data_IF_862998906631
#
_entry.id   IF_862998906631
#
_cell.length_a   1.000
_cell.length_b   1.000
_cell.length_c   1.000
_cell.angle_alpha   90.00
_cell.angle_beta   90.00
_cell.angle_gamma   90.00
#
_symmetry.space_group_name_H-M   'P 1'
#
loop_
_entity.id
_entity.type
_entity.pdbx_description
1 polymer ?
#
# COMPACT_ATOMS: atom_id res chain seq x y z
N UNK A 1 -95.91 -1.34 88.42
CA UNK A 1 -94.30 -0.82 88.53
C UNK A 1 -93.88 -1.65 86.98
N UNK A 2 -93.53 -0.97 86.53
CA UNK A 2 -92.65 -1.23 84.99
C UNK A 2 -91.00 -1.33 85.05
N UNK A 3 -90.50 -2.40 84.38
CA UNK A 3 -89.05 -2.54 84.93
C UNK A 3 -88.75 -2.38 83.05
N UNK A 4 -87.24 -1.22 82.96
CA UNK A 4 -87.09 -1.02 81.87
C UNK A 4 -85.88 -2.22 81.74
N UNK A 5 -85.46 -2.74 80.87
CA UNK A 5 -84.14 -3.35 80.84
C UNK A 5 -83.62 -2.97 79.59
N UNK A 6 -82.61 -2.46 79.25
CA UNK A 6 -81.70 -1.72 78.08
C UNK A 6 -80.44 -2.74 78.32
N UNK A 7 -80.46 -3.40 76.83
CA UNK A 7 -79.37 -4.10 76.93
C UNK A 7 -78.49 -3.54 75.90
N UNK A 8 -76.81 -2.79 75.99
CA UNK A 8 -76.43 -2.30 75.22
C UNK A 8 -75.34 -3.46 74.31
N UNK A 9 -75.27 -3.57 73.28
CA UNK A 9 -74.79 -4.07 72.41
C UNK A 9 -73.45 -3.54 71.67
N UNK A 10 -71.88 -4.08 72.40
CA UNK A 10 -70.75 -3.82 71.77
C UNK A 10 -70.25 -4.46 70.93
N UNK A 11 -70.25 -4.05 69.25
CA UNK A 11 -69.53 -5.43 68.44
C UNK A 11 -68.74 -3.82 67.54
N UNK A 12 -67.45 -4.42 68.16
CA UNK A 12 -65.53 -3.96 67.80
C UNK A 12 -65.19 -5.13 66.62
N UNK A 13 -65.59 -4.04 65.14
CA UNK A 13 -64.72 -5.17 63.80
C UNK A 13 -63.51 -4.16 64.30
N UNK A 14 -63.03 -5.38 63.56
CA UNK A 14 -61.25 -5.04 63.25
C UNK A 14 -60.73 -5.24 61.82
N UNK A 15 -61.09 -4.70 61.17
CA UNK A 15 -60.25 -4.21 59.39
C UNK A 15 -58.40 -4.24 59.70
N UNK A 16 -58.06 -5.57 59.28
CA UNK A 16 -56.62 -5.14 58.81
C UNK A 16 -56.85 -5.33 57.27
N UNK A 17 -56.33 -3.80 56.93
CA UNK A 17 -55.77 -3.27 55.55
C UNK A 17 -54.63 -3.74 55.46
N UNK A 18 -54.04 -4.53 54.11
CA UNK A 18 -52.70 -4.69 53.95
C UNK A 18 -52.22 -3.50 52.62
N UNK A 19 -51.20 -2.72 53.32
CA UNK A 19 -50.73 -1.78 52.21
C UNK A 19 -49.92 -2.34 51.80
N UNK A 20 -49.88 -2.70 49.97
CA UNK A 20 -48.97 -3.29 49.36
C UNK A 20 -48.55 -1.99 48.45
N UNK A 21 -47.65 -2.23 48.17
CA UNK A 21 -46.23 -1.02 47.14
C UNK A 21 -45.84 -1.81 45.90
N UNK A 22 -46.04 -1.33 44.82
CA UNK A 22 -45.33 -2.17 43.80
C UNK A 22 -43.99 -1.01 44.00
N UNK A 23 -43.24 -2.16 42.91
CA UNK A 23 -41.66 -1.84 42.50
C UNK A 23 -41.24 -2.40 41.12
N UNK A 24 -40.78 -1.64 39.99
CA UNK A 24 -40.16 -2.26 39.13
C UNK A 24 -38.80 -2.16 38.98
N UNK A 25 -38.33 -3.21 38.56
CA UNK A 25 -36.39 -3.64 38.83
C UNK A 25 -36.23 -3.31 37.41
N UNK A 26 -35.10 -3.39 36.23
CA UNK A 26 -34.87 -3.82 35.35
C UNK A 26 -33.43 -4.05 34.89
N UNK A 27 -33.27 -5.23 34.56
CA UNK A 27 -31.70 -5.64 34.28
C UNK A 27 -31.73 -6.01 32.78
N UNK A 28 -30.46 -5.54 31.92
CA UNK A 28 -30.24 -5.67 30.88
C UNK A 28 -28.78 -6.27 30.86
N UNK A 29 -28.82 -7.61 30.05
CA UNK A 29 -27.34 -7.92 29.62
C UNK A 29 -26.60 -6.78 29.06
N UNK A 30 -24.95 -6.73 29.10
CA UNK A 30 -24.39 -5.80 28.23
C UNK A 30 -24.51 -6.96 26.27
N UNK A 31 -25.00 -6.68 25.63
CA UNK A 31 -24.64 -7.42 24.62
C UNK A 31 -23.17 -8.14 24.09
N UNK A 32 -23.39 -9.08 23.54
CA UNK A 32 -21.75 -9.39 22.73
C UNK A 32 -21.47 -8.43 21.74
N UNK A 33 -19.67 -8.02 21.19
CA UNK A 33 -19.87 -7.29 19.87
C UNK A 33 -20.39 -7.94 18.94
N UNK A 34 -21.67 -7.24 18.26
CA UNK A 34 -21.65 -7.57 17.22
C UNK A 34 -21.31 -6.98 16.13
N UNK A 35 -21.01 -7.99 14.87
CA UNK A 35 -20.22 -7.29 13.91
C UNK A 35 -21.75 -6.48 12.87
N UNK A 36 -21.08 -5.31 11.96
CA UNK A 36 -21.92 -4.34 11.12
C UNK A 36 -22.54 -5.29 10.14
N UNK A 37 -23.98 -4.63 10.23
CA UNK A 37 -24.65 -5.76 9.14
C UNK A 37 -25.79 -6.90 9.65
N UNK A 38 -24.96 -7.31 11.79
CA UNK A 38 -25.89 -8.63 12.10
C UNK A 38 -26.83 -8.05 12.50
N UNK A 39 -27.44 -9.30 13.65
CA UNK A 39 -28.64 -9.08 14.59
C UNK A 39 -28.09 -8.33 15.52
N UNK A 40 -28.07 -7.95 16.83
CA UNK A 40 -27.96 -7.59 18.14
C UNK A 40 -28.81 -7.63 19.04
N UNK A 41 -28.87 -9.26 19.61
CA UNK A 41 -29.92 -9.23 20.51
C UNK A 41 -29.67 -8.26 22.29
N UNK A 42 -30.11 -7.95 22.54
CA UNK A 42 -30.64 -6.93 23.93
C UNK A 42 -31.63 -8.12 25.04
N UNK A 43 -31.30 -8.58 25.35
CA UNK A 43 -32.04 -9.23 26.45
C UNK A 43 -32.26 -8.70 27.45
N UNK A 44 -33.32 -8.22 28.46
CA UNK A 44 -33.96 -6.94 29.03
C UNK A 44 -34.87 -8.24 30.34
N UNK A 45 -34.45 -7.90 31.55
CA UNK A 45 -35.18 -8.88 32.31
C UNK A 45 -35.55 -7.91 33.46
N UNK A 46 -37.31 -7.73 33.26
CA UNK A 46 -38.26 -6.65 34.06
C UNK A 46 -38.56 -7.80 35.29
N UNK A 47 -38.83 -7.03 36.31
CA UNK A 47 -38.56 -7.52 37.74
C UNK A 47 -39.94 -6.55 38.59
N UNK A 48 -41.12 -7.36 39.22
CA UNK A 48 -42.01 -6.91 40.37
C UNK A 48 -41.23 -7.17 41.64
N UNK A 49 -40.08 -6.77 42.74
CA UNK A 49 -39.67 -6.54 43.99
C UNK A 49 -40.62 -6.30 45.21
N UNK A 50 -41.79 -5.57 44.38
CA UNK A 50 -42.64 -5.21 45.21
C UNK A 50 -43.45 -6.59 45.88
N UNK A 51 -44.23 -5.62 46.85
CA UNK A 51 -45.73 -6.24 47.20
C UNK A 51 -47.23 -6.21 46.88
N UNK A 52 -47.14 -5.41 46.05
CA UNK A 52 -48.24 -4.81 45.60
C UNK A 52 -48.20 -4.80 44.08
N UNK A 53 -49.00 -5.50 42.89
CA UNK A 53 -49.30 -5.45 41.82
C UNK A 53 -48.91 -4.40 40.84
N UNK A 54 -47.84 -4.64 39.64
CA UNK A 54 -47.27 -2.93 38.96
C UNK A 54 -48.83 -3.46 37.59
N UNK A 55 -49.41 -2.32 37.27
CA UNK A 55 -50.25 -1.96 36.32
C UNK A 55 -49.65 -0.91 35.67
N UNK A 56 -50.29 -1.17 34.10
CA UNK A 56 -49.48 -0.28 33.27
C UNK A 56 -48.23 -0.35 32.71
N UNK A 57 -47.60 -1.33 33.10
CA UNK A 57 -45.74 -1.46 32.37
C UNK A 57 -46.06 -1.63 30.90
N UNK A 58 -45.13 -0.80 30.62
CA UNK A 58 -44.56 -0.28 29.29
C UNK A 58 -43.15 -0.57 29.36
N UNK A 59 -42.37 -1.26 28.71
CA UNK A 59 -41.06 -1.13 28.70
C UNK A 59 -40.63 -0.20 27.16
N UNK A 60 -39.45 0.37 27.69
CA UNK A 60 -39.05 1.45 26.40
C UNK A 60 -37.43 1.79 26.32
N UNK A 61 -37.25 1.76 24.81
CA UNK A 61 -35.92 1.54 24.63
C UNK A 61 -35.73 3.13 23.33
N UNK A 62 -34.90 3.75 23.81
CA UNK A 62 -34.21 4.56 22.86
C UNK A 62 -32.78 4.28 22.12
N UNK A 63 -33.16 4.21 21.25
CA UNK A 63 -32.37 3.57 20.47
C UNK A 63 -31.29 4.68 19.76
N UNK A 64 -29.82 4.74 19.37
CA UNK A 64 -29.01 5.66 18.56
C UNK A 64 -29.10 5.74 17.40
N UNK A 65 -28.78 6.36 16.29
CA UNK A 65 -28.82 5.93 14.83
C UNK A 65 -27.65 4.83 14.30
N UNK A 66 -26.84 4.22 15.41
CA UNK A 66 -26.47 3.00 14.94
C UNK A 66 -26.76 1.92 14.98
N UNK A 67 -28.05 2.41 15.62
CA UNK A 67 -28.65 0.77 15.08
C UNK A 67 -29.71 1.06 14.89
N UNK A 68 -30.88 -0.05 14.17
CA UNK A 68 -32.28 0.01 13.95
C UNK A 68 -33.30 -1.01 14.43
N UNK A 69 -34.38 -0.45 14.47
CA UNK A 69 -36.00 -1.56 14.65
C UNK A 69 -36.97 -0.95 13.67
N UNK A 70 -37.38 -1.87 13.69
CA UNK A 70 -38.75 -1.99 12.35
C UNK A 70 -39.63 -0.92 13.18
N UNK A 71 -39.99 -0.61 14.51
CA UNK A 71 -40.50 -0.24 15.32
C UNK A 71 -40.36 1.89 15.52
N UNK A 72 -39.18 1.86 14.64
CA UNK A 72 -38.19 3.52 15.29
C UNK A 72 -37.01 3.46 15.99
N UNK A 73 -37.10 4.59 16.31
CA UNK A 73 -36.28 5.07 17.59
C UNK A 73 -36.27 4.71 18.89
N UNK A 74 -37.82 4.73 19.01
CA UNK A 74 -38.47 4.89 20.40
C UNK A 74 -39.55 3.21 20.41
N UNK A 75 -39.01 1.91 21.18
CA UNK A 75 -39.26 1.18 20.91
C UNK A 75 -40.22 1.09 21.99
N UNK A 76 -41.60 0.68 22.24
CA UNK A 76 -42.22 -0.11 23.64
C UNK A 76 -43.29 -1.13 23.49
N UNK A 77 -42.84 -1.93 24.62
CA UNK A 77 -43.95 -3.09 24.60
C UNK A 77 -44.60 -2.77 26.28
N UNK A 78 -45.77 -3.06 25.89
CA UNK A 78 -46.83 -2.65 26.63
C UNK A 78 -46.61 -4.64 27.23
N UNK A 79 -46.29 -4.50 28.62
CA UNK A 79 -46.09 -6.00 29.42
C UNK A 79 -47.37 -6.11 30.12
N UNK A 80 -48.46 -5.15 30.21
CA UNK A 80 -49.70 -4.98 31.10
C UNK A 80 -49.61 -4.85 32.76
N UNK A 81 -49.63 -5.78 33.17
CA UNK A 81 -49.64 -6.60 34.52
C UNK A 81 -48.29 -7.16 35.34
N UNK A 82 -47.76 -6.74 36.34
CA UNK A 82 -46.24 -7.71 36.63
C UNK A 82 -46.88 -7.99 38.28
N UNK A 83 -47.15 -9.25 38.61
CA UNK A 83 -47.56 -9.97 39.63
C UNK A 83 -46.12 -9.25 40.54
N UNK A 84 -46.47 -8.99 42.50
CA UNK A 84 -45.54 -9.39 43.13
C UNK A 84 -44.54 -10.22 43.40
N UNK A 85 -42.81 -10.41 42.80
CA UNK A 85 -42.37 -11.42 42.33
C UNK A 85 -42.10 -12.36 41.43
N UNK A 86 -42.65 -11.93 40.50
CA UNK A 86 -42.70 -12.02 39.14
C UNK A 86 -41.59 -11.50 38.51
N UNK A 87 -41.39 -12.08 37.27
CA UNK A 87 -40.32 -11.51 36.40
C UNK A 87 -40.69 -11.66 34.93
N UNK A 88 -40.41 -10.90 33.59
CA UNK A 88 -40.68 -10.97 32.22
C UNK A 88 -39.52 -10.90 31.52
N UNK A 89 -38.98 -11.70 30.81
CA UNK A 89 -38.00 -11.54 29.90
C UNK A 89 -38.50 -11.03 28.20
N UNK A 90 -37.77 -9.77 27.75
CA UNK A 90 -38.25 -9.40 26.51
C UNK A 90 -36.69 -9.43 26.03
N UNK A 91 -36.60 -9.74 24.44
CA UNK A 91 -35.70 -9.93 23.61
C UNK A 91 -36.07 -8.73 22.72
N UNK A 92 -35.50 -7.75 22.46
CA UNK A 92 -35.28 -6.61 21.22
C UNK A 92 -34.23 -7.03 20.72
N UNK A 93 -34.48 -7.09 19.17
CA UNK A 93 -33.28 -7.28 18.42
C UNK A 93 -33.08 -6.02 17.44
N UNK A 94 -31.59 -5.72 17.23
CA UNK A 94 -31.60 -4.28 16.66
C UNK A 94 -30.57 -5.00 15.16
N UNK A 95 -31.03 -3.98 14.17
CA UNK A 95 -30.11 -4.23 13.52
C UNK A 95 -28.43 -3.52 12.87
N UNK A 96 -27.63 -3.55 12.69
CA UNK A 96 -26.60 -2.89 13.75
C UNK A 96 -26.14 -2.08 12.14
N UNK A 97 -25.58 -0.37 12.35
CA UNK A 97 -25.80 0.02 11.10
C UNK A 97 -24.04 0.84 11.05
N UNK A 98 -24.12 1.45 12.22
CA UNK A 98 -22.53 2.54 12.14
C UNK A 98 -21.33 1.64 13.27
N UNK A 99 -20.45 1.16 13.07
CA UNK A 99 -19.59 0.64 14.16
C UNK A 99 -18.81 1.87 14.97
N UNK A 100 -18.47 1.31 16.23
CA UNK A 100 -17.79 1.99 17.38
C UNK A 100 -18.77 1.52 19.13
N UNK A 101 -18.58 2.05 19.96
CA UNK A 101 -19.48 2.05 21.32
C UNK A 101 -20.21 3.14 21.35
N UNK A 102 -21.57 2.91 21.00
CA UNK A 102 -22.68 3.52 21.89
C UNK A 102 -23.98 2.83 22.57
N UNK A 103 -24.51 4.01 23.41
CA UNK A 103 -25.00 3.47 24.28
C UNK A 103 -27.04 3.87 24.30
N UNK A 104 -27.40 2.56 24.60
CA UNK A 104 -28.57 2.16 24.04
C UNK A 104 -29.38 2.28 25.40
N UNK A 105 -30.57 3.48 25.79
CA UNK A 105 -31.48 3.56 26.68
C UNK A 105 -32.17 2.66 27.34
N UNK A 106 -32.58 2.24 27.97
CA UNK A 106 -33.81 1.16 28.32
C UNK A 106 -34.38 1.50 29.61
N UNK A 107 -35.48 1.83 29.35
CA UNK A 107 -36.31 1.84 30.57
C UNK A 107 -37.78 1.03 30.29
N UNK A 108 -38.37 1.37 31.83
CA UNK A 108 -39.75 0.82 32.13
C UNK A 108 -40.72 2.20 32.91
N UNK A 109 -42.08 1.74 32.38
CA UNK A 109 -42.57 2.76 33.44
C UNK A 109 -43.80 1.74 34.14
N UNK A 110 -44.61 2.04 34.48
CA UNK A 110 -45.85 1.77 35.67
C UNK A 110 -47.06 2.55 36.19
N UNK A 111 -48.45 2.51 36.43
CA UNK A 111 -48.94 3.31 37.53
C UNK A 111 -48.48 3.59 38.77
N UNK A 112 -48.71 5.02 38.96
CA UNK A 112 -48.31 5.34 40.12
C UNK A 112 -46.81 5.92 40.07
N UNK A 113 -46.69 7.02 38.89
CA UNK A 113 -45.30 7.18 38.81
C UNK A 113 -44.06 6.71 38.83
N UNK A 114 -43.90 5.07 38.89
CA UNK A 114 -42.69 4.65 38.61
C UNK A 114 -42.08 4.34 37.51
N UNK A 115 -40.84 4.50 37.64
CA UNK A 115 -39.50 5.08 36.64
C UNK A 115 -38.52 4.33 36.92
N UNK A 116 -37.80 3.69 35.88
CA UNK A 116 -36.79 3.09 35.70
C UNK A 116 -36.25 3.44 34.11
N UNK A 117 -34.31 3.76 34.41
CA UNK A 117 -33.91 3.69 32.95
C UNK A 117 -31.96 3.21 33.08
N UNK A 118 -32.02 2.95 32.73
CA UNK A 118 -30.47 2.30 32.53
C UNK A 118 -29.44 2.48 31.68
N UNK A 119 -28.73 3.04 30.80
CA UNK A 119 -27.72 2.86 29.67
C UNK A 119 -27.03 1.50 30.09
N UNK A 120 -27.31 0.85 28.29
CA UNK A 120 -26.70 -0.48 28.27
C UNK A 120 -25.17 0.18 26.88
N UNK A 121 -24.13 -0.15 27.06
CA UNK A 121 -23.33 0.22 26.39
C UNK A 121 -23.38 -1.54 25.04
N UNK A 122 -23.13 -0.62 24.04
CA UNK A 122 -23.62 -1.81 23.07
C UNK A 122 -21.96 -1.44 22.10
N UNK A 123 -21.31 -2.45 21.60
CA UNK A 123 -20.50 -2.35 21.17
C UNK A 123 -20.72 -3.01 19.41
N UNK A 124 -20.28 -2.14 18.59
CA UNK A 124 -20.66 -2.46 17.01
C UNK A 124 -19.20 -2.60 16.22
N UNK A 125 -18.82 -3.57 16.31
CA UNK A 125 -17.29 -3.87 15.11
C UNK A 125 -17.80 -4.28 13.88
N UNK A 126 -16.48 -3.49 13.12
CA UNK A 126 -16.47 -3.54 11.64
C UNK A 126 -14.90 -3.63 11.34
N UNK A 127 -14.57 -4.19 9.97
CA UNK A 127 -13.18 -4.45 9.78
C UNK A 127 -13.16 -2.91 8.40
N UNK A 128 -11.73 -2.93 8.44
CA UNK A 128 -11.63 -1.72 7.71
C UNK A 128 -10.54 -1.79 7.34
N UNK A 129 -10.23 -1.82 5.83
CA UNK A 129 -9.13 -1.87 4.76
C UNK A 129 -8.27 -0.95 4.50
N UNK A 130 -7.21 -0.40 4.96
CA UNK A 130 -6.22 0.40 4.24
C UNK A 130 -5.13 -0.54 3.33
N UNK A 131 -4.72 0.79 2.08
CA UNK A 131 -3.70 -0.04 1.71
C UNK A 131 -2.35 1.11 1.60
N UNK A 132 -1.18 0.64 1.61
CA UNK A 132 -0.25 1.24 1.15
C UNK A 132 0.94 0.78 0.34
N UNK A 133 1.43 1.43 -0.34
CA UNK A 133 2.59 0.99 -1.18
C UNK A 133 4.14 1.02 -0.57
N UNK A 134 4.90 0.54 -0.53
CA UNK A 134 6.76 0.53 -0.57
C UNK A 134 7.20 0.66 -2.28
N UNK A 135 6.75 1.82 -2.90
CA UNK A 135 7.31 1.39 -4.80
C UNK A 135 8.28 2.63 -4.75
N UNK A 136 9.44 2.19 -5.52
CA UNK A 136 10.26 3.38 -5.58
C UNK A 136 9.96 4.09 -6.59
N UNK A 137 10.40 5.16 -6.67
CA UNK A 137 9.96 6.87 -7.19
C UNK A 137 10.35 6.85 -8.42
N UNK A 138 12.05 6.30 -8.75
CA UNK A 138 12.73 5.87 -9.73
C UNK A 138 13.40 5.23 -10.49
N UNK A 139 13.44 4.88 -11.26
CA UNK A 139 14.55 3.02 -11.83
C UNK A 139 14.51 3.20 -13.18
N UNK A 140 15.82 2.69 -13.46
CA UNK A 140 16.54 2.64 -14.50
C UNK A 140 16.03 1.18 -15.77
N UNK A 141 16.04 1.88 -16.96
CA UNK A 141 15.42 0.69 -18.05
C UNK A 141 16.09 -0.36 -17.89
N UNK A 142 15.26 -1.56 -17.79
CA UNK A 142 15.89 -2.94 -17.51
C UNK A 142 16.41 -3.32 -16.41
N UNK A 143 15.87 -2.75 -15.48
CA UNK A 143 16.22 -3.01 -14.18
C UNK A 143 15.19 -3.27 -13.29
N UNK A 144 15.34 -4.25 -12.52
CA UNK A 144 14.11 -4.88 -11.90
C UNK A 144 14.04 -3.85 -10.30
N UNK A 145 12.17 -3.50 -10.44
CA UNK A 145 12.01 -2.44 -9.31
C UNK A 145 11.45 -3.74 -8.54
N UNK A 146 11.82 -3.67 -7.39
CA UNK A 146 11.04 -4.26 -5.92
C UNK A 146 9.60 -3.56 -5.57
N UNK A 147 8.42 -3.97 -5.71
CA UNK A 147 7.09 -3.34 -5.10
C UNK A 147 6.84 -4.13 -4.02
N UNK A 148 6.56 -3.41 -2.46
CA UNK A 148 5.83 -3.89 -1.33
C UNK A 148 4.50 -3.13 -1.48
N UNK A 149 3.38 -4.08 -1.16
CA UNK A 149 2.25 -3.48 -0.61
C UNK A 149 1.98 -4.48 0.54
N UNK A 150 1.17 -3.24 1.16
CA UNK A 150 0.89 -3.41 2.99
C UNK A 150 -0.78 -3.05 3.03
N UNK A 151 -1.08 -3.98 3.48
CA UNK A 151 -2.67 -4.16 3.10
C UNK A 151 -3.00 -4.22 5.20
N UNK A 152 -3.93 -3.16 5.31
CA UNK A 152 -4.02 -3.00 7.24
C UNK A 152 -5.33 -3.40 7.35
N UNK A 153 -5.75 -4.20 8.31
CA UNK A 153 -7.27 -4.00 8.80
C UNK A 153 -7.05 -2.76 10.08
N UNK A 154 -7.23 -1.82 9.75
CA UNK A 154 -7.44 -1.35 10.89
C UNK A 154 -9.11 -0.70 11.52
N UNK A 155 -9.75 -1.83 11.34
CA UNK A 155 -10.93 -1.78 12.30
C UNK A 155 -10.96 -2.82 13.12
N UNK A 156 -12.14 -3.16 13.92
CA UNK A 156 -12.48 -3.47 15.03
C UNK A 156 -12.98 -5.12 15.12
N UNK A 157 -13.33 -5.50 13.47
CA UNK A 157 -13.52 -7.36 13.34
C UNK A 157 -12.23 -7.58 12.24
N UNK A 158 -11.78 -8.97 12.08
CA UNK A 158 -11.56 -9.68 11.07
C UNK A 158 -12.03 -8.74 9.65
N UNK A 159 -11.22 -8.94 8.47
CA UNK A 159 -11.93 -8.75 7.30
C UNK A 159 -11.60 -10.14 6.86
N UNK A 160 -12.82 -10.73 6.20
CA UNK A 160 -12.55 -12.11 5.31
C UNK A 160 -13.14 -11.94 3.85
N UNK A 161 -12.18 -13.02 3.49
CA UNK A 161 -12.01 -13.13 1.61
C UNK A 161 -11.58 -12.13 1.30
N UNK A 162 -10.35 -11.54 1.90
CA UNK A 162 -9.73 -10.35 1.35
C UNK A 162 -8.60 -10.43 -0.36
N UNK A 163 -9.10 -9.62 -1.41
CA UNK A 163 -8.32 -10.15 -2.50
C UNK A 163 -7.32 -8.96 -2.89
N UNK A 164 -6.18 -9.22 -3.30
CA UNK A 164 -5.47 -7.59 -3.59
C UNK A 164 -4.83 -8.04 -4.75
N UNK A 165 -4.83 -6.80 -5.70
CA UNK A 165 -4.34 -7.10 -7.32
C UNK A 165 -3.43 -5.73 -7.35
N UNK A 166 -2.30 -6.02 -7.96
CA UNK A 166 -1.82 -5.20 -8.97
C UNK A 166 -1.95 -4.92 -10.31
N UNK A 167 -1.99 -4.19 -10.86
CA UNK A 167 -1.92 -3.51 -12.60
C UNK A 167 -1.09 -3.32 -12.73
N UNK A 168 -0.03 -4.03 -13.50
CA UNK A 168 0.97 -3.65 -13.92
C UNK A 168 0.50 -2.46 -15.43
N UNK A 169 1.28 -1.53 -15.30
CA UNK A 169 1.49 -0.91 -16.72
C UNK A 169 2.10 -1.38 -18.24
N UNK A 170 1.44 -1.48 -19.20
CA UNK A 170 2.55 -2.23 -20.29
C UNK A 170 3.75 -1.95 -20.67
N UNK A 171 4.70 -1.15 -20.06
CA UNK A 171 5.81 -0.86 -20.07
C UNK A 171 6.80 -1.53 -18.76
N UNK A 172 5.97 -2.34 -18.12
CA UNK A 172 6.42 -3.41 -17.22
C UNK A 172 5.77 -4.71 -17.25
N UNK A 173 7.38 -5.58 -17.29
CA UNK A 173 7.36 -6.89 -16.98
C UNK A 173 7.34 -7.27 -15.99
N UNK A 174 6.43 -8.21 -15.82
CA UNK A 174 6.23 -9.33 -14.57
C UNK A 174 7.13 -10.14 -14.58
N UNK A 175 8.49 -10.26 -12.82
CA UNK A 175 9.32 -11.16 -12.91
C UNK A 175 8.90 -11.95 -11.63
N UNK A 176 8.42 -11.52 -10.90
CA UNK A 176 8.00 -12.39 -9.85
C UNK A 176 7.16 -11.57 -8.34
N UNK A 177 6.40 -12.63 -7.81
CA UNK A 177 5.78 -12.82 -6.51
C UNK A 177 5.84 -13.07 -5.66
N UNK A 178 6.00 -12.97 -4.00
CA UNK A 178 5.87 -13.49 -2.90
C UNK A 178 4.46 -14.29 -2.65
N UNK A 179 4.12 -14.51 -1.25
CA UNK A 179 2.93 -15.37 -0.78
C UNK A 179 1.83 -15.58 -1.59
N UNK A 180 2.57 -16.54 -2.64
CA UNK A 180 1.53 -17.30 -3.77
C UNK A 180 0.68 -16.15 -4.36
N UNK A 181 1.24 -15.06 -4.91
CA UNK A 181 1.25 -14.03 -5.92
C UNK A 181 0.93 -14.95 -7.20
N UNK A 182 -0.04 -14.57 -7.73
CA UNK A 182 -0.40 -15.48 -9.19
C UNK A 182 -0.34 -13.86 -10.12
N UNK A 183 0.27 -14.41 -11.33
CA UNK A 183 0.07 -13.23 -12.21
C UNK A 183 -0.79 -13.67 -13.55
N UNK A 184 -1.95 -12.57 -13.77
CA UNK A 184 -2.96 -12.90 -15.23
C UNK A 184 -2.41 -12.58 -16.15
N UNK A 185 -1.71 -12.93 -17.38
CA UNK A 185 -0.90 -12.20 -18.24
C UNK A 185 -2.42 -11.89 -19.19
N UNK A 186 -3.54 -12.30 -18.87
CA UNK A 186 -4.60 -11.49 -20.47
C UNK A 186 -4.79 -10.44 -19.29
N UNK A 187 -4.80 -9.96 -18.14
CA UNK A 187 -5.03 -8.91 -17.31
C UNK A 187 -4.25 -7.81 -17.02
N UNK A 188 -3.12 -8.50 -17.11
CA UNK A 188 -1.88 -8.16 -17.07
C UNK A 188 -1.60 -7.75 -15.69
N UNK A 189 -2.15 -8.77 -14.16
CA UNK A 189 -2.64 -8.44 -12.93
C UNK A 189 -1.64 -9.13 -12.27
N UNK A 190 -1.03 -8.93 -11.36
CA UNK A 190 -0.71 -9.70 -10.19
C UNK A 190 -1.35 -9.88 -8.68
N UNK A 191 -2.25 -11.27 -8.39
CA UNK A 191 -3.05 -11.15 -7.51
C UNK A 191 -2.99 -12.27 -6.22
N UNK A 192 -3.30 -11.20 -5.49
CA UNK A 192 -3.26 -12.36 -4.07
C UNK A 192 -4.63 -12.62 -3.50
N UNK A 193 -4.94 -13.49 -2.51
CA UNK A 193 -6.16 -13.69 -2.01
C UNK A 193 -5.92 -14.48 -0.53
N UNK A 194 -6.39 -14.01 0.23
CA UNK A 194 -6.20 -14.07 1.55
C UNK A 194 -7.61 -14.58 2.23
N UNK A 195 -7.48 -15.31 3.33
CA UNK A 195 -8.10 -16.10 3.69
C UNK A 195 -9.41 -14.98 4.87
N UNK A 196 -8.45 -14.98 5.47
CA UNK A 196 -8.70 -13.57 6.61
C UNK A 196 -7.64 -12.69 6.94
N UNK A 197 -7.60 -11.67 7.20
CA UNK A 197 -6.55 -10.51 8.03
C UNK A 197 -7.71 -10.13 9.30
N UNK A 198 -6.99 -10.46 10.36
CA UNK A 198 -7.37 -10.06 11.89
C UNK A 198 -7.63 -8.91 11.53
N UNK A 199 -8.20 -8.80 13.01
CA UNK A 199 -8.17 -6.94 13.54
C UNK A 199 -7.09 -6.35 13.96
N UNK A 200 -6.39 -4.95 13.60
CA UNK A 200 -5.14 -4.55 14.21
C UNK A 200 -3.67 -4.93 12.86
N UNK A 201 -4.02 -6.06 12.26
CA UNK A 201 -2.85 -6.95 11.90
C UNK A 201 -2.71 -6.18 10.54
N UNK A 202 -1.46 -6.29 9.92
CA UNK A 202 -0.53 -5.59 9.10
C UNK A 202 -0.56 -7.41 7.76
N UNK A 203 -0.69 -7.07 6.84
CA UNK A 203 -0.70 -8.31 5.87
C UNK A 203 0.45 -7.35 4.29
N UNK A 204 1.65 -7.72 4.43
CA UNK A 204 2.12 -7.74 3.23
C UNK A 204 2.73 -8.61 2.44
N UNK A 205 2.79 -8.07 0.69
CA UNK A 205 3.04 -8.58 -0.06
C UNK A 205 4.44 -8.10 -0.87
N UNK A 206 5.28 -8.87 -1.53
CA UNK A 206 6.09 -7.99 -2.90
C UNK A 206 5.92 -8.95 -4.00
N UNK A 207 6.16 -7.65 -5.11
CA UNK A 207 6.12 -8.50 -5.93
C UNK A 207 7.69 -7.62 -6.77
N UNK A 208 8.20 -8.46 -8.07
CA UNK A 208 8.83 -7.22 -8.93
C UNK A 208 8.51 -7.42 -9.94
N UNK A 209 9.02 -6.32 -10.84
CA UNK A 209 8.66 -5.72 -11.88
C UNK A 209 10.07 -5.32 -12.76
N UNK A 210 10.10 -5.64 -14.02
CA UNK A 210 11.30 -5.16 -14.93
C UNK A 210 10.78 -3.97 -16.09
N UNK A 211 11.15 -2.77 -16.20
CA UNK A 211 10.75 -1.30 -16.67
C UNK A 211 11.04 -1.96 -18.24
N UNK A 212 10.89 -1.80 -19.09
CA UNK A 212 10.87 -2.05 -20.87
C UNK A 212 10.82 -1.17 -21.27
N UNK A 213 10.09 0.35 -20.91
CA UNK A 213 10.34 1.37 -21.50
C UNK A 213 10.53 2.76 -20.41
N UNK A 214 11.00 3.76 -21.15
CA UNK A 214 11.40 4.93 -20.60
C UNK A 214 9.78 6.17 -20.51
N UNK A 215 10.30 6.61 -19.72
CA UNK A 215 9.43 7.42 -18.84
C UNK A 215 8.21 7.28 -17.64
N UNK A 216 6.79 7.78 -17.54
CA UNK A 216 6.47 7.34 -16.34
C UNK A 216 5.50 6.22 -16.49
N UNK A 217 6.01 5.06 -15.55
CA UNK A 217 4.88 4.12 -15.20
C UNK A 217 4.21 3.48 -14.24
N UNK A 218 2.97 3.67 -14.33
CA UNK A 218 2.12 3.89 -12.98
C UNK A 218 1.36 2.48 -12.91
N UNK A 219 1.22 2.15 -11.21
CA UNK A 219 1.29 0.74 -11.02
C UNK A 219 -0.29 1.04 -9.90
N UNK A 220 -1.16 0.46 -10.55
CA UNK A 220 -2.38 0.82 -10.04
C UNK A 220 -2.60 -0.51 -9.06
N UNK A 221 -2.98 -0.48 -7.38
CA UNK A 221 -3.23 -1.35 -6.23
C UNK A 221 -4.51 -1.30 -6.12
N UNK A 222 -5.33 -2.21 -5.54
CA UNK A 222 -6.86 -2.39 -5.24
C UNK A 222 -6.50 -3.30 -4.08
N UNK A 223 -7.48 -3.11 -2.89
CA UNK A 223 -7.76 -3.88 -2.12
C UNK A 223 -9.26 -4.36 -1.63
N UNK A 224 -9.90 -5.35 -1.88
CA UNK A 224 -11.06 -5.51 -1.54
C UNK A 224 -11.51 -6.89 -0.77
N UNK A 225 -13.06 -6.73 -0.03
CA UNK A 225 -13.32 -8.21 0.03
C UNK A 225 -15.27 -7.96 -0.43
N UNK A 226 -15.73 -9.29 -0.31
CA UNK A 226 -16.83 -9.44 -1.01
C UNK A 226 -18.10 -8.51 0.02
N UNK A 227 -17.76 -7.89 1.13
CA UNK A 227 -18.67 -7.28 2.03
C UNK A 227 -19.02 -5.79 1.74
N UNK A 228 -17.94 -5.75 0.54
CA UNK A 228 -17.75 -4.51 0.13
C UNK A 228 -16.94 -3.19 0.19
N UNK A 229 -16.33 -3.64 1.27
CA UNK A 229 -14.59 -2.77 1.65
C UNK A 229 -13.83 -2.87 0.50
N UNK A 230 -13.45 -1.58 0.59
CA UNK A 230 -12.32 -1.13 -1.10
C UNK A 230 -11.30 -0.28 -0.38
N UNK A 231 -10.35 -0.47 -1.02
CA UNK A 231 -9.28 0.25 -0.90
C UNK A 231 -8.28 0.36 -2.25
N UNK A 232 -8.26 1.55 -2.43
CA UNK A 232 -7.11 1.45 -3.85
C UNK A 232 -5.57 2.68 -3.61
N UNK A 233 -4.99 2.51 -4.66
CA UNK A 233 -4.03 3.45 -4.70
C UNK A 233 -3.20 3.54 -5.97
N UNK A 234 -2.31 4.59 -6.54
CA UNK A 234 -1.78 4.80 -7.65
C UNK A 234 -0.46 5.21 -7.53
N UNK A 235 0.70 4.24 -7.38
CA UNK A 235 2.02 4.72 -7.90
C UNK A 235 2.93 4.86 -9.19
N UNK A 236 3.74 6.11 -9.55
CA UNK A 236 4.16 6.11 -10.75
C UNK A 236 5.36 6.14 -10.19
N UNK A 237 6.57 5.68 -11.18
CA UNK A 237 7.87 5.25 -11.10
C UNK A 237 8.24 5.85 -12.33
N UNK A 238 9.18 6.69 -12.40
CA UNK A 238 9.76 7.29 -13.72
C UNK A 238 11.66 6.84 -13.54
N UNK A 239 11.05 6.01 -15.06
CA UNK A 239 11.93 5.02 -15.53
C UNK A 239 12.63 5.95 -16.54
N UNK A 240 14.05 6.05 -16.21
CA UNK A 240 15.59 6.35 -16.81
C UNK A 240 16.00 5.58 -17.49
N UNK A 241 16.85 5.94 -18.71
CA UNK A 241 17.82 4.98 -19.38
C UNK A 241 18.97 5.98 -18.74
N UNK A 242 20.33 5.02 -18.89
CA UNK A 242 21.91 5.37 -18.27
C UNK A 242 22.31 4.98 -19.63
N UNK A 243 22.91 6.06 -20.15
CA UNK A 243 24.36 5.93 -21.10
C UNK A 243 25.41 5.07 -20.36
N UNK A 244 26.20 4.29 -21.16
CA UNK A 244 27.34 3.41 -20.76
C UNK A 244 28.48 3.23 -21.86
N UNK A 245 29.76 4.26 -21.96
CA UNK A 245 30.58 4.30 -22.87
C UNK A 245 31.39 3.21 -22.82
N UNK A 246 31.90 2.46 -23.54
CA UNK A 246 33.35 1.17 -23.61
C UNK A 246 34.49 1.66 -25.00
N UNK A 247 35.39 1.98 -24.53
CA UNK A 247 36.31 2.88 -25.14
C UNK A 247 37.43 1.20 -25.36
N UNK A 248 37.55 0.96 -26.71
CA UNK A 248 38.17 0.10 -27.25
C UNK A 248 39.58 -0.04 -27.78
N UNK A 249 40.76 0.21 -28.02
CA UNK A 249 41.49 0.69 -28.88
C UNK A 249 42.48 -0.39 -29.34
N UNK A 250 42.59 -0.85 -30.73
CA UNK A 250 43.71 -1.84 -31.29
C UNK A 250 44.73 -1.17 -31.99
N UNK A 251 45.81 -0.99 -32.43
CA UNK A 251 46.58 -1.28 -33.64
C UNK A 251 46.90 -1.77 -34.06
N UNK A 252 47.01 -1.40 -35.76
CA UNK A 252 47.08 -2.29 -36.56
C UNK A 252 48.26 -3.46 -36.96
N UNK A 253 49.36 -3.04 -36.67
CA UNK A 253 50.44 -3.19 -36.84
C UNK A 253 51.54 -2.87 -35.63
N UNK A 254 52.26 -4.07 -34.86
CA UNK A 254 53.20 -3.80 -33.50
C UNK A 254 53.79 -5.21 -34.00
N UNK A 255 55.45 -5.20 -33.63
CA UNK A 255 56.04 -4.08 -33.89
C UNK A 255 56.39 -3.32 -35.22
N UNK A 256 56.59 -1.82 -35.47
CA UNK A 256 56.49 -1.14 -36.95
C UNK A 256 58.12 -1.04 -36.60
N UNK A 257 58.80 -1.04 -38.25
CA UNK A 257 59.78 -0.38 -38.57
C UNK A 257 59.77 1.10 -38.46
N UNK A 258 61.29 1.75 -38.33
CA UNK A 258 61.40 2.96 -37.96
C UNK A 258 61.18 3.62 -39.21
N UNK A 259 60.85 5.02 -39.14
CA UNK A 259 59.56 5.59 -40.66
C UNK A 259 58.12 4.79 -40.63
N UNK A 260 57.99 3.68 -40.56
CA UNK A 260 56.82 2.88 -40.74
C UNK A 260 55.98 3.25 -39.92
N UNK A 261 54.80 3.05 -40.79
CA UNK A 261 53.00 3.33 -40.22
C UNK A 261 52.55 2.30 -39.56
N UNK A 262 51.68 2.82 -38.58
CA UNK A 262 50.76 1.95 -37.74
C UNK A 262 48.99 2.72 -37.64
N UNK A 263 48.02 1.84 -37.75
CA UNK A 263 46.95 2.51 -37.02
C UNK A 263 46.30 2.05 -36.46
N UNK A 264 46.08 3.28 -35.56
CA UNK A 264 44.88 3.12 -34.21
C UNK A 264 43.61 2.58 -34.64
N UNK A 265 42.86 1.73 -34.28
CA UNK A 265 41.57 1.35 -34.75
C UNK A 265 40.80 2.12 -33.02
N UNK A 266 40.10 3.08 -32.68
CA UNK A 266 39.76 3.33 -31.67
C UNK A 266 38.03 2.70 -31.62
N UNK A 267 37.34 2.39 -30.87
CA UNK A 267 35.61 1.74 -30.99
C UNK A 267 35.22 1.76 -29.56
N UNK A 268 33.91 3.07 -30.00
CA UNK A 268 33.16 3.51 -28.94
C UNK A 268 32.29 3.27 -29.14
N UNK A 269 31.29 2.11 -27.95
CA UNK A 269 30.28 1.79 -27.66
C UNK A 269 29.30 2.62 -26.90
N UNK A 270 28.03 2.20 -26.95
CA UNK A 270 27.29 2.62 -26.13
C UNK A 270 26.59 1.41 -25.69
N UNK A 271 27.19 1.09 -24.67
CA UNK A 271 26.42 -0.33 -23.72
C UNK A 271 24.73 0.17 -23.09
N UNK A 272 24.91 1.23 -23.24
CA UNK A 272 23.80 1.87 -22.04
C UNK A 272 22.42 1.36 -22.82
N UNK A 273 21.12 2.23 -22.36
CA UNK A 273 19.78 1.89 -22.13
C UNK A 273 19.06 3.25 -23.05
N UNK A 274 20.16 5.18 -22.72
CA UNK A 274 20.37 6.08 -23.31
C UNK A 274 20.77 6.24 -24.19
N UNK A 275 20.91 7.32 -25.17
CA UNK A 275 21.57 8.11 -26.30
C UNK A 275 22.67 8.44 -25.12
N UNK A 276 24.25 8.44 -25.51
CA UNK A 276 25.22 9.48 -24.91
C UNK A 276 25.34 10.94 -25.71
N UNK A 277 25.64 11.54 -25.22
CA UNK A 277 25.00 13.04 -25.50
C UNK A 277 26.53 13.88 -25.60
N UNK A 278 27.48 14.31 -26.62
CA UNK A 278 28.52 15.20 -26.71
C UNK A 278 29.64 14.31 -26.69
N UNK A 279 29.87 13.04 -27.51
CA UNK A 279 30.68 12.29 -27.40
C UNK A 279 32.25 12.61 -27.99
N UNK A 280 33.04 12.93 -27.38
CA UNK A 280 34.32 13.53 -28.10
C UNK A 280 35.34 12.85 -27.92
N UNK A 281 36.06 12.41 -28.14
CA UNK A 281 37.54 11.35 -28.62
C UNK A 281 38.45 12.92 -28.53
N UNK A 282 39.98 12.54 -28.06
CA UNK A 282 40.99 13.04 -28.17
C UNK A 282 42.15 11.71 -28.44
N UNK A 283 43.41 11.75 -29.37
CA UNK A 283 44.50 10.97 -29.33
C UNK A 283 45.72 11.81 -29.04
N UNK A 284 46.39 11.74 -28.08
CA UNK A 284 47.77 12.51 -27.45
C UNK A 284 48.68 11.58 -27.81
N UNK A 285 49.83 12.02 -28.74
CA UNK A 285 50.44 11.32 -29.09
C UNK A 285 51.75 11.24 -27.75
N UNK A 286 52.63 10.54 -27.10
CA UNK A 286 53.54 10.39 -25.86
C UNK A 286 54.53 9.88 -27.04
N UNK A 287 55.72 10.15 -27.07
CA UNK A 287 56.85 9.96 -27.50
C UNK A 287 57.15 10.42 -28.41
N UNK A 288 58.15 9.82 -30.02
CA UNK A 288 58.65 9.88 -30.81
C UNK A 288 57.91 8.99 -31.98
N UNK A 289 55.91 9.65 -32.06
CA UNK A 289 55.46 9.35 -32.77
C UNK A 289 54.98 10.80 -33.83
N UNK A 290 54.57 10.85 -34.95
CA UNK A 290 54.10 11.97 -35.95
C UNK A 290 53.15 11.21 -36.54
N UNK A 291 51.84 12.19 -36.38
CA UNK A 291 50.54 12.18 -36.85
C UNK A 291 50.51 12.15 -38.55
N UNK A 292 50.36 11.37 -39.23
CA UNK A 292 49.57 11.15 -40.43
C UNK A 292 48.54 11.36 -41.23
N UNK A 293 47.62 10.83 -40.86
CA UNK A 293 45.70 11.23 -40.74
C UNK A 293 45.14 10.64 -39.55
N UNK A 294 44.04 11.01 -39.64
CA UNK A 294 42.82 10.42 -38.85
C UNK A 294 41.96 10.65 -39.78
N UNK A 295 40.69 10.04 -39.45
CA UNK A 295 39.45 9.51 -39.58
C UNK A 295 37.97 9.28 -39.07
N UNK A 296 36.65 9.19 -38.65
CA UNK A 296 35.75 8.40 -38.21
C UNK A 296 34.69 9.46 -38.68
N UNK A 297 33.49 9.62 -37.53
CA UNK A 297 32.44 9.82 -37.69
C UNK A 297 32.18 11.73 -38.03
N UNK A 298 33.52 12.78 -37.06
CA UNK A 298 33.17 13.12 -37.53
C UNK A 298 34.43 14.20 -37.58
N UNK A 299 34.43 15.53 -38.05
CA UNK A 299 36.01 16.32 -38.26
C UNK A 299 36.93 15.88 -37.14
N UNK A 300 37.94 16.06 -37.65
CA UNK A 300 39.07 16.04 -36.88
C UNK A 300 39.86 17.65 -36.76
N UNK A 301 40.75 17.72 -35.94
CA UNK A 301 41.90 19.03 -35.44
C UNK A 301 43.09 18.32 -35.31
N UNK A 302 44.61 18.18 -36.01
CA UNK A 302 45.84 17.99 -35.13
C UNK A 302 46.36 19.30 -34.79
N UNK A 303 46.97 19.49 -33.65
CA UNK A 303 47.61 20.56 -32.65
C UNK A 303 48.73 19.72 -32.06
N UNK A 304 49.99 19.83 -32.58
CA UNK A 304 50.68 19.91 -32.58
C UNK A 304 51.36 18.09 -31.95
N UNK A 305 51.68 17.54 -31.17
CA UNK A 305 51.55 15.92 -30.63
C UNK A 305 49.56 15.41 -30.29
N UNK A 306 48.61 16.10 -30.23
CA UNK A 306 47.02 15.65 -30.18
C UNK A 306 46.40 16.13 -31.03
N UNK A 307 45.66 14.63 -31.47
CA UNK A 307 44.44 15.09 -32.76
C UNK A 307 43.49 14.94 -31.47
N UNK A 308 42.12 15.69 -31.84
CA UNK A 308 41.33 16.28 -31.43
C UNK A 308 39.95 15.76 -32.45
N UNK A 309 38.71 15.26 -32.45
CA UNK A 309 37.69 15.18 -33.23
C UNK A 309 36.92 15.75 -32.41
N UNK A 310 36.25 16.42 -33.32
CA UNK A 310 34.66 16.80 -32.97
C UNK A 310 33.71 16.44 -32.34
N UNK A 311 33.10 17.16 -31.31
CA UNK A 311 32.20 16.11 -30.81
C UNK A 311 31.05 15.43 -31.88
N UNK A 312 31.05 14.20 -31.36
CA UNK A 312 29.56 13.35 -32.31
C UNK A 312 28.31 13.76 -31.32
N UNK A 313 27.78 14.25 -31.74
CA UNK A 313 26.28 15.12 -31.14
C UNK A 313 25.33 14.14 -30.16
N UNK A 314 25.63 12.73 -30.79
CA UNK A 314 24.46 11.49 -29.99
C UNK A 314 25.04 10.41 -30.18
N UNK A 315 25.29 9.43 -29.53
CA UNK A 315 25.59 7.66 -30.24
C UNK A 315 24.53 6.97 -29.39
N UNK A 316 23.70 6.61 -30.05
CA UNK A 316 22.09 5.41 -29.78
C UNK A 316 22.42 4.17 -28.78
N UNK A 317 21.80 3.76 -28.04
CA UNK A 317 21.89 2.61 -27.70
C UNK A 317 22.59 1.24 -28.21
N UNK A 318 23.32 1.11 -28.23
CA UNK A 318 24.07 -0.51 -28.69
C UNK A 318 24.67 0.46 -30.14
N UNK A 319 25.02 1.47 -29.90
CA UNK A 319 25.66 2.25 -31.46
C UNK A 319 27.26 2.32 -31.18
N UNK A 320 28.02 1.87 -31.94
CA UNK A 320 29.07 1.70 -32.62
C UNK A 320 29.87 3.17 -33.02
N UNK A 321 30.90 3.85 -32.78
CA UNK A 321 31.82 4.72 -33.47
C UNK A 321 32.80 4.21 -33.26
N UNK A 322 33.50 4.28 -34.97
CA UNK A 322 35.09 4.00 -35.26
C UNK A 322 35.72 5.01 -35.60
N UNK A 323 37.04 5.18 -35.27
CA UNK A 323 37.91 6.14 -35.38
C UNK A 323 39.21 5.47 -35.44
N UNK A 324 39.52 6.20 -36.96
CA UNK A 324 41.48 5.82 -37.36
C UNK A 324 42.23 7.23 -36.94
N UNK A 325 43.25 6.39 -36.21
CA UNK A 325 44.67 7.78 -35.95
C UNK A 325 45.48 6.93 -36.54
N UNK A 326 46.32 7.24 -37.65
CA UNK A 326 47.30 6.69 -38.44
C UNK A 326 48.86 7.55 -38.18
N UNK A 327 49.34 6.61 -37.59
CA UNK A 327 50.67 7.56 -37.10
C UNK A 327 52.02 6.95 -37.54
N UNK A 328 53.23 7.59 -37.53
CA UNK A 328 54.58 7.34 -38.15
C UNK A 328 55.25 7.14 -36.97
N UNK A 329 56.25 6.04 -36.82
CA UNK A 329 57.29 5.59 -35.91
C UNK A 329 58.64 6.50 -36.27
N UNK A 330 58.89 7.70 -35.45
CA UNK A 330 60.26 8.43 -35.78
C UNK A 330 61.43 8.07 -35.08
N UNK A 331 61.61 7.35 -33.74
CA UNK A 331 62.19 6.67 -32.89
C UNK A 331 62.34 5.42 -32.75
N UNK A 332 63.36 4.41 -32.67
CA UNK A 332 63.51 3.33 -32.00
C UNK A 332 62.97 3.43 -30.45
N UNK A 333 62.04 2.35 -30.08
CA UNK A 333 61.83 2.12 -28.59
C UNK A 333 60.52 1.94 -28.62
N UNK A 334 59.16 1.77 -27.47
CA UNK A 334 58.12 1.79 -27.08
C UNK A 334 58.01 2.95 -26.80
N UNK A 335 57.08 3.27 -28.16
CA UNK A 335 55.62 4.68 -28.36
C UNK A 335 54.73 4.43 -27.72
N UNK A 336 54.08 5.84 -27.01
CA UNK A 336 52.57 4.86 -26.82
C UNK A 336 51.70 6.23 -27.19
N UNK A 337 50.52 6.15 -27.07
CA UNK A 337 49.34 6.76 -27.54
C UNK A 337 48.25 6.84 -26.69
N UNK A 338 47.68 8.17 -25.97
CA UNK A 338 46.46 7.90 -24.73
C UNK A 338 45.30 8.52 -25.35
N UNK A 339 44.53 7.37 -25.47
CA UNK A 339 43.12 8.16 -26.23
C UNK A 339 42.34 8.46 -24.71
N UNK A 340 41.63 9.62 -24.79
CA UNK A 340 40.67 10.19 -23.68
C UNK A 340 39.26 10.49 -24.88
N UNK A 341 38.23 9.78 -23.86
CA UNK A 341 36.16 10.05 -24.75
C UNK A 341 36.01 10.72 -23.32
N UNK A 342 35.11 11.95 -23.51
CA UNK A 342 34.17 12.45 -22.72
C UNK A 342 33.10 12.40 -23.42
N UNK A 343 31.76 12.58 -22.45
CA UNK A 343 30.92 12.77 -22.89
C UNK A 343 29.60 13.50 -21.50
N UNK A 344 28.87 14.21 -21.71
CA UNK A 344 28.04 15.00 -20.61
C UNK A 344 26.99 13.72 -19.89
N UNK A 345 27.30 12.54 -20.55
CA UNK A 345 26.60 11.64 -19.49
C UNK A 345 27.83 11.01 -18.22
N UNK A 346 29.50 11.16 -18.87
CA UNK A 346 30.58 10.48 -18.16
C UNK A 346 30.80 11.71 -16.74
N UNK A 347 30.97 10.62 -15.68
CA UNK A 347 31.34 11.85 -14.33
C UNK A 347 33.18 12.21 -14.54
N UNK A 348 33.92 11.20 -15.27
CA UNK A 348 35.27 11.41 -15.19
C UNK A 348 35.42 10.56 -16.64
N UNK A 349 36.74 11.39 -17.66
CA UNK A 349 36.34 10.27 -19.42
C UNK A 349 37.20 9.80 -18.83
N UNK A 350 36.81 8.40 -19.66
CA UNK A 350 37.21 7.35 -19.66
C UNK A 350 38.84 7.73 -20.12
N UNK A 351 39.91 6.86 -20.25
CA UNK A 351 41.02 6.61 -21.07
C UNK A 351 41.79 5.51 -21.30
N UNK A 352 41.93 5.29 -22.15
CA UNK A 352 42.86 3.74 -22.59
C UNK A 352 44.57 4.46 -23.14
N UNK A 353 45.69 3.48 -22.99
CA UNK A 353 47.16 4.12 -23.68
C UNK A 353 47.35 2.64 -24.48
N UNK A 354 47.56 2.68 -25.62
CA UNK A 354 48.04 1.74 -26.08
C UNK A 354 49.67 1.85 -26.48
N UNK A 355 50.80 1.03 -26.93
CA UNK A 355 52.19 1.17 -26.76
C UNK A 355 52.23 0.61 -28.26
N UNK A 356 53.00 0.66 -29.13
CA UNK A 356 53.00 0.46 -30.36
C UNK A 356 55.15 0.36 -30.36
N UNK A 357 55.73 -0.76 -30.43
CA UNK A 357 57.24 -0.97 -30.62
C UNK A 357 57.76 -0.48 -31.53
N UNK A 358 58.50 0.19 -31.84
CA UNK A 358 59.37 0.64 -33.33
C UNK A 358 60.56 0.04 -32.88
N UNK A 359 61.57 -0.14 -34.23
CA UNK A 359 62.45 -0.84 -34.14
C UNK A 359 63.27 -0.60 -35.69
N UNK A 360 64.72 -0.37 -35.41
CA UNK A 360 65.49 -0.01 -36.81
C UNK A 360 65.99 -1.71 -36.86
N UNK A 361 65.65 -1.66 -37.83
CA UNK A 361 67.16 -2.80 -38.71
C UNK A 361 68.99 -2.03 -38.90
N UNK A 362 69.72 -3.32 -38.33
CA UNK A 362 71.27 -2.61 -38.28
C UNK A 362 71.49 -2.14 -39.23
#
# INVERSE_FOLDING_TARGET
>A
VGSVASVTFRADATVRSRVTKPAIEITAETPQPTLIGEMMAVDILLSNPGTGTATGVIVEGILPDSVSHPAGREVEFDVGQLEPGSSRSISLKLATITPGVHEIRIGARADGGIEVSRPLRAEITAPMLELHADIPKRRYLQRPATCTLNMHNTGTAPALAVELAAQLPPGMKFVRANNAGYYDENTHRVLWSLEELPAGELGTVEFVAMPTVLGPQTIVAAVRNPAGLADQLSHSIEVEGLASLALEVADSEDPIEINGLTEYVVRVENQGTKAAENVALSAKLLGDLQPVEARGPVPYEVQNLMITFEPLASLAPADEAVFHVQVRGRRPGNQRVQFQLKSDDLQAPLTSEEMTHVYADR
#
